data_IF_355999400425
#
_entry.id   IF_355999400425
#
_cell.length_a   1.000
_cell.length_b   1.000
_cell.length_c   1.000
_cell.angle_alpha   90.00
_cell.angle_beta   90.00
_cell.angle_gamma   90.00
#
_symmetry.space_group_name_H-M   'P 1'
#
loop_
_entity.id
_entity.type
_entity.pdbx_description
1 polymer ?
#
# COMPACT_ATOMS: atom_id res chain seq x y z
N UNK A 1 11.05 10.11 -7.79
CA UNK A 1 10.53 8.54 -8.22
C UNK A 1 10.74 7.57 -9.27
N UNK A 2 11.75 6.98 -9.13
CA UNK A 2 12.11 6.21 -10.02
C UNK A 2 10.59 5.45 -10.16
N UNK A 3 10.24 5.14 -9.84
CA UNK A 3 8.85 4.05 -10.56
C UNK A 3 8.33 5.04 -11.40
N UNK A 4 7.56 6.03 -10.87
CA UNK A 4 6.82 7.29 -11.55
C UNK A 4 7.70 7.30 -13.11
N UNK A 5 8.78 7.50 -13.18
CA UNK A 5 9.45 7.50 -13.95
C UNK A 5 9.51 6.39 -15.27
N UNK A 6 9.72 5.50 -14.42
CA UNK A 6 9.29 3.71 -15.60
C UNK A 6 7.96 3.83 -16.02
N UNK A 7 6.75 3.95 -15.02
CA UNK A 7 5.21 4.27 -15.78
C UNK A 7 4.76 5.08 -16.86
N UNK A 8 5.51 6.17 -16.70
CA UNK A 8 5.41 7.52 -17.65
C UNK A 8 5.71 6.95 -18.86
N UNK A 9 7.42 6.09 -19.09
CA UNK A 9 7.55 5.59 -20.00
C UNK A 9 6.75 4.48 -20.49
N UNK A 10 6.02 3.91 -19.46
CA UNK A 10 5.17 2.60 -20.02
C UNK A 10 4.13 3.47 -20.67
N UNK A 11 4.28 4.63 -20.70
CA UNK A 11 2.51 5.65 -21.12
C UNK A 11 1.48 5.40 -20.11
N UNK A 12 1.96 4.82 -18.83
CA UNK A 12 1.15 5.61 -17.97
C UNK A 12 1.10 6.85 -17.00
N UNK A 13 0.26 7.47 -16.60
CA UNK A 13 0.17 8.51 -15.71
C UNK A 13 -0.50 9.70 -16.17
N UNK A 14 -0.35 11.02 -16.01
CA UNK A 14 -1.54 11.87 -16.17
C UNK A 14 -1.24 12.00 -17.90
N UNK A 15 -2.82 11.93 -18.75
CA UNK A 15 -3.04 11.66 -20.00
C UNK A 15 -2.09 10.66 -21.17
N UNK A 16 -1.93 9.69 -19.82
CA UNK A 16 -1.00 8.37 -20.35
C UNK A 16 -1.91 7.72 -21.24
N UNK A 17 -1.32 7.20 -22.54
CA UNK A 17 -2.37 6.35 -23.17
C UNK A 17 -2.72 5.35 -22.67
N UNK A 18 -2.63 4.34 -21.61
CA UNK A 18 -2.38 3.47 -21.14
C UNK A 18 -3.49 3.52 -19.63
N UNK A 19 -3.86 4.91 -19.53
CA UNK A 19 -4.37 5.26 -18.29
C UNK A 19 -3.78 6.48 -17.45
N UNK A 20 -4.42 6.96 -16.53
CA UNK A 20 -4.07 7.67 -15.74
C UNK A 20 -3.31 7.05 -14.13
N UNK A 21 -2.74 6.00 -14.19
CA UNK A 21 -2.38 5.46 -12.80
C UNK A 21 -0.99 5.79 -12.62
N UNK A 22 -0.54 6.03 -11.37
CA UNK A 22 0.57 6.50 -10.77
C UNK A 22 0.89 5.66 -9.52
N UNK A 23 2.06 5.53 -9.05
CA UNK A 23 2.52 4.86 -7.97
C UNK A 23 1.61 5.41 -6.38
N UNK A 24 1.06 6.90 -6.77
CA UNK A 24 0.46 7.22 -5.37
C UNK A 24 -0.68 6.77 -5.26
N UNK A 25 -1.21 6.94 -6.23
CA UNK A 25 -2.43 6.03 -6.57
C UNK A 25 -2.76 4.38 -6.12
N UNK A 26 -1.82 3.86 -6.56
CA UNK A 26 -1.73 1.97 -6.20
C UNK A 26 -1.92 2.14 -4.60
N UNK A 27 -1.03 3.04 -3.97
CA UNK A 27 -1.21 2.94 -2.46
C UNK A 27 -2.57 3.62 -1.72
N UNK A 28 -3.15 4.53 -2.40
CA UNK A 28 -4.38 5.34 -2.06
C UNK A 28 -5.59 3.80 -1.84
N UNK A 29 -5.54 3.34 -3.29
CA UNK A 29 -6.46 2.03 -3.33
C UNK A 29 -6.30 0.86 -2.34
N UNK A 30 -5.27 0.34 -1.55
CA UNK A 30 -4.41 -0.06 -0.81
C UNK A 30 -5.06 0.06 0.52
N UNK A 31 -4.87 1.71 0.49
CA UNK A 31 -5.64 2.08 1.75
C UNK A 31 -6.97 2.03 1.76
N UNK A 32 -7.26 2.59 0.94
CA UNK A 32 -9.05 2.79 0.89
C UNK A 32 -9.51 1.00 1.24
N UNK A 33 -9.05 0.14 0.71
CA UNK A 33 -9.66 -0.99 0.70
C UNK A 33 -9.29 -1.97 1.91
N UNK A 34 -8.09 -1.97 2.72
CA UNK A 34 -7.64 -1.97 4.05
C UNK A 34 -8.63 -1.47 5.11
N UNK A 35 -9.14 -0.28 4.90
CA UNK A 35 -9.92 0.84 5.75
C UNK A 35 -11.44 0.40 5.83
N UNK A 36 -11.72 0.17 4.80
CA UNK A 36 -13.57 0.33 4.09
C UNK A 36 -13.93 -1.52 4.05
N UNK A 37 -13.09 -2.23 3.64
CA UNK A 37 -13.54 -3.47 3.11
C UNK A 37 -13.03 -5.03 3.95
N UNK A 38 -11.99 -4.52 5.00
CA UNK A 38 -11.46 -5.08 6.10
C UNK A 38 -11.23 -4.99 7.30
N UNK A 39 -11.22 -5.68 8.45
CA UNK A 39 -11.20 -5.14 9.35
C UNK A 39 -9.42 -5.13 10.03
N UNK A 40 -8.24 -5.30 9.23
CA UNK A 40 -6.72 -5.52 9.37
C UNK A 40 -6.65 -3.56 10.83
N UNK A 41 -5.91 -3.62 11.23
CA UNK A 41 -5.71 -2.63 12.62
C UNK A 41 -4.53 -0.74 11.36
N UNK A 42 -5.07 -0.13 11.40
CA UNK A 42 -4.57 0.60 10.61
C UNK A 42 -3.07 0.73 10.90
N UNK A 43 -2.28 0.39 11.63
CA UNK A 43 -0.78 0.38 11.93
C UNK A 43 -0.14 -0.73 11.10
N UNK A 44 -0.86 -1.73 10.72
CA UNK A 44 -0.41 -3.08 10.11
C UNK A 44 -0.26 -2.61 8.41
N UNK A 45 -1.57 -1.68 8.64
CA UNK A 45 -1.43 -0.95 6.77
C UNK A 45 -0.11 -0.25 6.54
N UNK A 46 -0.22 0.84 7.20
CA UNK A 46 0.58 1.83 7.33
C UNK A 46 2.33 0.92 7.49
N UNK A 47 2.37 -0.25 7.93
CA UNK A 47 3.59 -1.06 7.89
C UNK A 47 3.85 -1.62 6.73
N UNK A 48 2.90 -1.62 6.41
CA UNK A 48 2.76 -2.72 4.82
C UNK A 48 3.44 -1.31 3.78
N UNK A 49 2.91 -0.48 3.80
CA UNK A 49 2.92 0.81 2.92
C UNK A 49 4.60 1.16 3.38
N UNK A 50 5.27 0.49 3.81
CA UNK A 50 6.49 1.28 4.83
C UNK A 50 6.45 3.01 5.18
N UNK A 51 4.89 3.30 5.63
CA UNK A 51 5.38 4.58 6.23
C UNK A 51 5.73 4.50 7.63
N UNK A 52 6.94 5.78 7.80
CA UNK A 52 7.05 6.15 9.26
C UNK A 52 6.40 6.13 10.32
N UNK A 53 6.50 5.45 11.58
CA UNK A 53 5.71 6.26 12.67
C UNK A 53 6.36 7.31 13.14
N UNK A 54 5.62 8.28 13.13
CA UNK A 54 5.71 9.79 13.52
C UNK A 54 5.69 9.75 14.78
N UNK A 55 4.77 9.10 15.62
CA UNK A 55 5.18 8.93 16.87
C UNK A 55 6.50 8.12 17.63
N UNK A 56 7.63 8.90 17.88
CA UNK A 56 8.67 8.07 18.06
C UNK A 56 8.51 7.36 19.68
N UNK A 57 7.96 7.90 20.76
CA UNK A 57 7.02 7.02 21.89
C UNK A 57 6.38 5.78 21.17
N UNK A 58 5.59 5.82 20.18
CA UNK A 58 5.02 4.75 19.91
C UNK A 58 6.11 3.77 19.59
N UNK A 59 6.97 4.28 18.29
CA UNK A 59 8.37 3.83 17.73
C UNK A 59 9.32 2.58 18.43
N UNK A 60 9.44 3.37 19.69
CA UNK A 60 10.46 2.53 20.82
C UNK A 60 9.76 1.68 21.70
N UNK A 61 7.97 1.39 21.70
CA UNK A 61 7.44 0.19 22.32
C UNK A 61 7.48 -0.81 21.19
N UNK A 62 7.51 -0.22 19.95
CA UNK A 62 6.67 -1.48 18.70
C UNK A 62 7.66 -2.18 18.34
N UNK A 63 8.49 -3.13 19.11
CA UNK A 63 9.14 -4.06 19.22
C UNK A 63 9.10 -5.12 17.71
N UNK A 64 7.80 -5.60 17.47
CA UNK A 64 7.62 -6.13 16.40
C UNK A 64 7.50 -5.56 15.06
N UNK A 65 7.85 -6.15 14.06
CA UNK A 65 7.35 -5.68 12.52
C UNK A 65 5.99 -6.22 12.39
N UNK A 66 5.31 -6.65 13.08
CA UNK A 66 3.81 -7.40 12.51
C UNK A 66 3.87 -8.42 11.16
N UNK A 67 5.36 -9.26 10.89
CA UNK A 67 4.89 -9.73 9.45
C UNK A 67 4.26 -10.67 9.45
N UNK A 68 3.95 -11.47 10.00
CA UNK A 68 2.65 -12.35 9.90
C UNK A 68 0.95 -11.87 9.46
N UNK A 69 1.07 -10.59 10.28
CA UNK A 69 -0.43 -10.20 9.83
C UNK A 69 -0.10 -9.42 8.67
N UNK A 70 1.03 -9.21 8.12
CA UNK A 70 1.35 -7.96 6.75
C UNK A 70 1.20 -8.89 6.23
N UNK A 71 1.71 -10.14 6.08
CA UNK A 71 1.65 -11.71 5.19
C UNK A 71 0.33 -11.94 4.80
N UNK A 72 -0.74 -11.86 5.73
CA UNK A 72 -1.80 -12.37 5.65
C UNK A 72 -2.75 -11.26 5.06
N UNK A 73 -2.96 -10.24 5.22
CA UNK A 73 -3.23 -8.99 5.11
C UNK A 73 -2.75 -8.77 3.56
N UNK A 74 -1.62 -8.72 2.79
CA UNK A 74 -0.89 -8.57 1.86
C UNK A 74 -1.95 -9.69 0.19
N UNK A 75 -1.71 -11.11 1.55
CA UNK A 75 -2.60 -12.25 0.52
C UNK A 75 -3.68 -11.77 0.11
N UNK A 76 -5.01 -11.63 1.38
CA UNK A 76 -5.96 -10.73 1.54
C UNK A 76 -6.04 -9.64 -0.25
N UNK A 77 -5.04 -8.87 0.17
CA UNK A 77 -5.13 -7.81 -1.15
C UNK A 77 -4.81 -8.62 -2.39
N UNK A 78 -4.23 -9.07 -2.48
CA UNK A 78 -3.82 -10.06 -4.09
C UNK A 78 -4.69 -10.50 -4.50
N UNK A 79 -5.56 -11.53 -3.22
CA UNK A 79 -6.63 -12.48 -3.54
C UNK A 79 -7.82 -11.58 -3.95
N UNK A 80 -7.92 -10.54 -3.55
CA UNK A 80 -8.89 -9.81 -3.79
C UNK A 80 -8.88 -8.73 -5.69
N UNK A 81 -7.68 -8.30 -5.74
CA UNK A 81 -7.66 -7.70 -6.43
C UNK A 81 -7.21 -8.55 -8.26
N UNK A 82 -7.14 -9.55 -7.78
CA UNK A 82 -6.81 -10.72 -8.99
C UNK A 82 -8.36 -11.72 -8.94
N UNK A 83 -9.17 -11.85 -8.13
CA UNK A 83 -10.56 -12.76 -8.33
C UNK A 83 -10.95 -11.85 -9.66
N UNK A 84 -11.47 -12.91 -10.41
CA UNK A 84 -12.19 -12.53 -11.55
C UNK A 84 -13.61 -12.83 -11.22
#
# INVERSE_FOLDING_TARGET
MAMLQLMRGMGYGLDGKRGDFVPHGFRSSFRDWTGEVTSYPRDVAEMALAHTIENKVEAAYRRGDLFEKRRAMMQEWSDFITST
#
